data_IF_143851127288
#
_entry.id   IF_143851127288
#
_cell.length_a   1.000
_cell.length_b   1.000
_cell.length_c   1.000
_cell.angle_alpha   90.00
_cell.angle_beta   90.00
_cell.angle_gamma   90.00
#
_symmetry.space_group_name_H-M   'P 1'
#
loop_
_entity.id
_entity.type
_entity.pdbx_description
1 polymer ?
#
# COMPACT_ATOMS: atom_id res chain seq x y z
N UNK A 1 -6.78 10.54 9.14
CA UNK A 1 -8.84 10.96 9.69
C UNK A 1 -8.76 11.08 11.50
N UNK A 2 -8.90 12.38 11.69
CA UNK A 2 -8.57 12.27 13.10
C UNK A 2 -9.85 11.78 13.88
N UNK A 3 -11.23 12.22 13.21
CA UNK A 3 -13.02 12.09 13.74
C UNK A 3 -13.53 11.22 12.09
N UNK A 4 -14.79 10.29 12.90
CA UNK A 4 -15.36 10.87 11.71
C UNK A 4 -17.11 10.15 12.49
N UNK A 5 -18.03 10.90 12.13
CA UNK A 5 -19.42 10.96 12.74
C UNK A 5 -19.79 9.76 11.83
N UNK A 6 -20.50 8.44 12.23
CA UNK A 6 -21.26 7.33 12.43
C UNK A 6 -22.74 7.82 12.65
N UNK A 7 -22.79 8.96 13.32
CA UNK A 7 -24.63 8.63 14.07
C UNK A 7 -24.95 9.02 13.09
N UNK A 8 -24.93 9.38 12.18
CA UNK A 8 -26.00 9.63 10.85
C UNK A 8 -26.61 8.12 10.11
N UNK A 9 -25.02 7.38 9.71
CA UNK A 9 -25.02 6.13 9.58
C UNK A 9 -25.19 5.05 9.75
N UNK A 10 -24.85 5.04 11.50
CA UNK A 10 -26.05 4.28 12.04
C UNK A 10 -27.70 3.95 12.21
N UNK A 11 -27.93 5.62 12.32
CA UNK A 11 -29.73 5.14 12.60
C UNK A 11 -30.14 4.94 11.24
N UNK A 12 -29.28 5.18 10.11
CA UNK A 12 -30.23 4.41 9.24
C UNK A 12 -29.58 2.92 8.83
N UNK A 13 -28.57 2.73 9.42
CA UNK A 13 -28.13 1.30 9.33
C UNK A 13 -29.11 0.47 9.72
N UNK A 14 -29.61 1.34 11.22
CA UNK A 14 -30.49 0.35 11.98
C UNK A 14 -32.03 0.22 11.40
N UNK A 15 -32.47 1.48 10.53
CA UNK A 15 -33.45 1.57 10.27
C UNK A 15 -33.50 0.13 8.32
N UNK A 16 -32.82 -0.43 8.69
CA UNK A 16 -32.46 -1.74 7.34
C UNK A 16 -32.20 -0.71 6.04
N UNK A 17 -31.44 0.38 6.36
CA UNK A 17 -31.09 0.77 4.60
C UNK A 17 -29.93 0.52 4.10
N UNK A 18 -29.49 0.89 2.89
CA UNK A 18 -28.27 0.91 2.12
C UNK A 18 -27.62 2.56 2.59
N UNK A 19 -26.55 2.68 2.86
CA UNK A 19 -26.08 3.99 3.37
C UNK A 19 -25.01 4.06 2.11
N UNK A 20 -25.01 5.17 1.27
CA UNK A 20 -23.84 5.12 0.29
C UNK A 20 -23.26 6.69 0.75
N UNK A 21 -21.77 6.06 0.73
CA UNK A 21 -20.59 7.33 1.57
C UNK A 21 -20.13 7.31 0.21
N UNK A 22 -19.88 9.39 -0.35
CA UNK A 22 -18.94 9.60 -0.83
C UNK A 22 -17.44 9.42 -0.41
N UNK A 23 -16.73 8.43 -1.27
CA UNK A 23 -15.29 8.33 -0.35
C UNK A 23 -14.05 9.66 -1.24
N UNK A 24 -12.89 9.31 -0.80
CA UNK A 24 -12.49 10.56 -1.13
C UNK A 24 -11.98 11.62 -0.22
N UNK A 25 -13.24 12.17 0.26
CA UNK A 25 -13.16 13.64 0.93
C UNK A 25 -13.37 13.67 2.05
N UNK A 26 -13.48 14.66 2.31
CA UNK A 26 -13.43 15.16 4.11
C UNK A 26 -14.01 16.38 4.41
N UNK A 27 -13.89 17.13 5.41
CA UNK A 27 -13.13 18.41 6.31
C UNK A 27 -12.29 18.56 6.94
N UNK A 28 -11.32 19.60 6.79
CA UNK A 28 -10.42 20.26 7.88
C UNK A 28 -10.79 20.80 8.92
N UNK A 29 -10.12 21.72 10.04
CA UNK A 29 -11.09 22.27 11.45
C UNK A 29 -11.57 23.51 10.91
N UNK A 30 -11.02 24.45 10.02
CA UNK A 30 -11.78 25.05 9.61
C UNK A 30 -13.45 24.89 8.78
N UNK A 31 -13.15 23.88 8.32
CA UNK A 31 -14.37 23.12 8.22
C UNK A 31 -14.77 23.03 6.54
N UNK A 32 -13.09 23.34 5.67
CA UNK A 32 -12.89 23.46 4.40
C UNK A 32 -13.15 21.95 3.74
N UNK A 33 -13.45 21.74 2.66
CA UNK A 33 -13.18 20.76 1.88
C UNK A 33 -12.33 20.37 1.43
N UNK A 34 -11.59 19.12 1.75
CA UNK A 34 -10.50 18.21 1.99
C UNK A 34 -10.30 17.09 1.00
N UNK A 35 -9.22 16.92 0.39
CA UNK A 35 -9.14 15.17 -0.32
C UNK A 35 -8.24 14.59 0.29
N UNK A 36 -8.41 13.01 0.34
CA UNK A 36 -7.30 12.27 0.63
C UNK A 36 -6.49 11.99 -0.07
N UNK A 37 -6.09 12.58 -1.19
CA UNK A 37 -4.73 12.19 -2.49
C UNK A 37 -5.52 10.88 -2.68
N UNK A 38 -4.64 9.95 -3.22
CA UNK A 38 -4.53 8.61 -4.39
C UNK A 38 -4.73 7.75 -3.13
N UNK A 39 -6.08 6.54 -3.68
CA UNK A 39 -6.45 5.80 -2.82
C UNK A 39 -7.39 6.02 -1.31
N UNK A 40 -8.00 7.46 -1.60
CA UNK A 40 -8.70 8.26 -0.54
C UNK A 40 -10.12 7.49 -0.61
N UNK A 41 -10.67 6.81 -1.67
CA UNK A 41 -11.84 6.03 -1.77
C UNK A 41 -11.97 4.89 -0.89
N UNK A 42 -10.44 4.14 -1.29
CA UNK A 42 -9.88 2.79 -0.30
C UNK A 42 -10.04 2.83 1.16
N UNK A 43 -9.16 4.27 1.39
CA UNK A 43 -8.88 4.81 2.71
C UNK A 43 -9.95 5.09 3.60
N UNK A 44 -10.92 5.82 2.94
CA UNK A 44 -12.07 5.99 3.53
C UNK A 44 -13.33 4.80 4.05
N UNK A 45 -13.10 3.72 2.71
CA UNK A 45 -14.06 2.57 2.96
C UNK A 45 -13.27 1.91 4.29
N UNK A 46 -11.95 1.44 4.45
CA UNK A 46 -11.70 0.95 5.08
C UNK A 46 -11.55 1.88 6.75
N UNK A 47 -11.73 2.69 6.51
CA UNK A 47 -12.17 3.71 8.00
C UNK A 47 -13.35 3.75 8.50
N UNK A 48 -14.11 3.54 7.89
CA UNK A 48 -15.73 3.45 7.56
C UNK A 48 -16.20 2.27 8.51
N UNK A 49 -15.50 0.76 8.08
CA UNK A 49 -15.10 -0.26 8.62
C UNK A 49 -14.69 0.00 9.57
N UNK A 50 -13.83 0.18 10.51
CA UNK A 50 -12.78 0.72 11.60
C UNK A 50 -13.78 1.16 12.62
N UNK A 51 -14.51 2.34 12.12
CA UNK A 51 -15.77 3.39 13.21
C UNK A 51 -16.77 2.33 13.14
N UNK A 52 -17.48 1.74 12.30
CA UNK A 52 -18.43 1.02 12.64
C UNK A 52 -18.29 -0.59 13.00
N UNK A 53 -17.12 -0.58 13.30
CA UNK A 53 -16.77 -2.15 13.39
C UNK A 53 -17.42 -3.42 13.12
N UNK A 54 -17.35 -3.13 11.33
CA UNK A 54 -17.70 -4.11 10.03
C UNK A 54 -16.75 -5.32 10.20
N UNK A 55 -17.68 -6.97 9.98
CA UNK A 55 -16.74 -7.62 10.33
C UNK A 55 -15.49 -7.57 9.11
N UNK A 56 -15.92 -6.75 8.03
CA UNK A 56 -14.67 -6.88 7.17
C UNK A 56 -15.05 -5.84 5.98
N UNK A 57 -14.17 -5.22 5.26
CA UNK A 57 -14.59 -4.23 4.24
C UNK A 57 -13.86 -4.55 3.07
N UNK A 58 -14.81 -4.93 1.80
CA UNK A 58 -14.91 -5.16 0.78
C UNK A 58 -14.67 -4.10 -0.25
N UNK A 59 -12.91 -4.29 -1.09
CA UNK A 59 -12.57 -3.79 -2.33
C UNK A 59 -12.84 -4.31 -3.59
N UNK A 60 -14.37 -3.47 -4.15
CA UNK A 60 -14.08 -4.09 -5.38
C UNK A 60 -13.12 -3.56 -6.67
N UNK A 61 -12.77 -4.07 -7.62
CA UNK A 61 -11.88 -3.55 -8.70
C UNK A 61 -11.56 -4.28 -9.71
N UNK A 62 -10.86 -4.20 -10.69
CA UNK A 62 -11.04 -4.66 -11.89
C UNK A 62 -9.85 -6.26 -11.84
N UNK A 63 -9.44 -6.64 -10.55
CA UNK A 63 -8.33 -7.84 -10.28
C UNK A 63 -9.65 -8.72 -9.13
N UNK A 64 -9.50 -10.03 -9.71
CA UNK A 64 -10.07 -10.85 -8.34
C UNK A 64 -9.43 -11.60 -7.24
N UNK A 65 -8.53 -10.79 -6.69
CA UNK A 65 -7.69 -10.72 -5.97
C UNK A 65 -6.16 -10.67 -5.95
N UNK A 66 -4.82 -11.34 -4.83
CA UNK A 66 -3.91 -11.04 -5.30
C UNK A 66 -3.49 -12.21 -5.31
N UNK A 67 -2.37 -12.43 -6.55
CA UNK A 67 -1.50 -13.27 -6.63
C UNK A 67 -0.13 -13.69 -5.95
N UNK A 68 0.15 -14.78 -6.26
CA UNK A 68 1.39 -15.79 -5.69
C UNK A 68 2.79 -14.55 -6.67
N UNK A 69 2.70 -13.95 -8.06
CA UNK A 69 2.74 -12.94 -8.56
C UNK A 69 2.21 -12.57 -9.72
N UNK A 70 2.66 -11.69 -10.36
CA UNK A 70 2.18 -11.00 -11.70
C UNK A 70 1.69 -12.65 -12.34
N UNK A 71 0.58 -13.08 -12.80
CA UNK A 71 0.15 -13.93 -13.95
C UNK A 71 0.48 -13.89 -15.49
N UNK A 72 0.65 -12.17 -16.15
CA UNK A 72 1.46 -11.87 -17.29
C UNK A 72 2.70 -12.42 -17.25
N UNK A 73 2.86 -12.57 -16.20
CA UNK A 73 4.99 -12.89 -16.71
C UNK A 73 4.74 -14.27 -16.19
N UNK A 74 4.12 -15.08 -14.88
CA UNK A 74 4.32 -16.33 -14.79
C UNK A 74 2.48 -17.26 -14.81
N UNK A 75 2.65 -18.00 -16.14
CA UNK A 75 1.34 -18.37 -15.95
C UNK A 75 0.73 -19.55 -14.88
N UNK A 76 1.38 -20.10 -14.34
CA UNK A 76 1.42 -20.52 -12.74
C UNK A 76 1.01 -19.90 -11.61
N UNK A 77 0.92 -18.58 -11.49
CA UNK A 77 0.66 -17.51 -10.43
C UNK A 77 -0.28 -18.21 -9.85
N UNK A 78 -0.37 -18.01 -8.50
CA UNK A 78 -2.04 -18.71 -7.85
C UNK A 78 -2.71 -17.33 -7.20
N UNK A 79 -4.07 -17.43 -7.03
CA UNK A 79 -4.81 -16.59 -6.23
C UNK A 79 -4.28 -16.92 -5.14
N UNK A 80 -3.92 -15.66 -4.06
CA UNK A 80 -3.49 -16.24 -2.41
C UNK A 80 -5.47 -16.17 -1.88
N UNK A 81 -5.61 -17.24 -1.16
CA UNK A 81 -7.19 -17.24 -0.48
C UNK A 81 -6.60 -15.93 0.86
N UNK A 82 -5.81 -15.80 1.71
CA UNK A 82 -5.47 -14.98 2.55
C UNK A 82 -3.83 -14.47 2.58
N UNK A 83 -3.52 -13.31 3.08
CA UNK A 83 -2.27 -12.46 3.06
C UNK A 83 -2.40 -11.92 4.38
N UNK A 84 -1.32 -11.57 4.68
CA UNK A 84 -1.08 -10.96 6.48
C UNK A 84 -1.29 -8.99 5.83
N UNK A 85 -1.21 -8.45 6.59
CA UNK A 85 -1.24 -6.90 6.71
C UNK A 85 0.32 -6.54 5.95
N UNK A 86 1.66 -7.39 6.84
CA UNK A 86 2.80 -7.32 6.80
C UNK A 86 3.10 -7.39 5.31
N UNK A 87 2.87 -9.06 4.92
CA UNK A 87 3.54 -9.42 3.73
C UNK A 87 2.41 -8.38 2.03
N UNK A 88 1.19 -8.18 2.66
CA UNK A 88 0.38 -6.91 1.85
C UNK A 88 0.97 -5.37 1.64
N UNK A 89 1.59 -4.91 2.37
CA UNK A 89 2.52 -4.03 2.47
C UNK A 89 3.70 -4.41 1.95
N UNK A 90 4.26 -5.23 2.13
CA UNK A 90 5.55 -5.38 1.39
C UNK A 90 5.35 -5.58 0.03
N UNK A 91 4.36 -6.23 -0.50
CA UNK A 91 4.62 -6.75 -2.02
C UNK A 91 3.59 -5.33 -2.58
N UNK A 92 3.02 -4.81 -1.97
CA UNK A 92 2.21 -3.20 -2.22
C UNK A 92 3.21 -2.50 -2.58
N UNK A 93 4.41 -2.10 -1.83
CA UNK A 93 5.40 -1.44 -1.47
C UNK A 93 6.51 -2.01 -2.92
N UNK A 94 6.37 -2.94 -3.39
CA UNK A 94 7.26 -3.58 -4.29
C UNK A 94 6.79 -3.87 -5.89
N UNK A 95 5.78 -3.01 -5.93
CA UNK A 95 4.87 -2.69 -6.94
C UNK A 95 3.62 -3.48 -7.74
N UNK A 96 2.99 -4.84 -6.65
CA UNK A 96 1.67 -4.83 -6.54
C UNK A 96 0.43 -3.94 -6.42
N UNK A 97 0.47 -3.35 -7.48
CA UNK A 97 -0.64 -2.66 -7.99
C UNK A 97 -1.87 -2.40 -7.17
N UNK A 98 -2.48 -4.18 -6.65
CA UNK A 98 -3.58 -4.29 -6.27
C UNK A 98 -4.56 -3.01 -5.62
N UNK A 99 -3.94 -2.69 -4.54
CA UNK A 99 -4.15 -1.90 -3.27
C UNK A 99 -3.34 -1.01 -2.69
N UNK A 100 -3.93 -0.14 -2.58
CA UNK A 100 -3.00 1.52 -2.16
C UNK A 100 -2.80 1.21 -1.11
N UNK A 101 -1.00 1.41 -0.20
CA UNK A 101 -0.56 1.32 0.41
C UNK A 101 -1.21 1.93 1.88
N UNK A 102 -1.46 3.10 2.09
CA UNK A 102 -2.30 3.76 3.19
C UNK A 102 -3.40 3.14 3.11
N UNK A 103 -4.04 2.79 2.32
CA UNK A 103 -5.59 1.54 3.21
C UNK A 103 -5.13 0.63 3.50
N UNK A 104 -4.08 -0.34 3.12
CA UNK A 104 -3.44 -1.32 4.10
C UNK A 104 -2.89 -1.16 5.40
N UNK A 105 -2.47 -0.34 5.34
CA UNK A 105 -1.69 0.27 6.91
C UNK A 105 -2.58 0.70 7.12
N UNK A 106 -3.64 1.48 7.10
CA UNK A 106 -4.87 1.55 7.54
C UNK A 106 -5.92 0.73 8.34
N UNK A 107 -5.99 -0.39 7.64
CA UNK A 107 -6.37 -1.51 7.96
C UNK A 107 -6.00 -2.70 8.94
N UNK A 108 -4.35 -2.42 8.72
CA UNK A 108 -3.56 -3.26 9.82
C UNK A 108 -3.63 -2.07 11.16
N UNK A 109 -3.68 -1.09 11.03
CA UNK A 109 -3.46 -0.69 12.51
C UNK A 109 -4.88 -0.53 13.20
N UNK A 110 -5.74 -0.45 12.62
CA UNK A 110 -7.18 -0.77 12.95
C UNK A 110 -8.16 -2.30 12.69
N UNK A 111 -7.02 -2.80 13.00
CA UNK A 111 -7.34 -4.84 12.72
C UNK A 111 -8.49 -5.15 11.77
N UNK A 112 -9.04 -4.05 10.87
CA UNK A 112 -10.13 -4.23 9.54
C UNK A 112 -9.58 -4.99 9.13
N UNK A 113 -10.63 -6.36 8.95
CA UNK A 113 -9.98 -7.16 7.60
C UNK A 113 -10.60 -6.70 6.14
N UNK A 114 -9.85 -6.45 5.17
CA UNK A 114 -10.10 -6.16 3.61
C UNK A 114 -9.79 -7.50 2.80
N UNK A 115 -11.40 -7.95 2.04
CA UNK A 115 -11.36 -8.70 1.09
C UNK A 115 -10.85 -7.95 -0.47
N UNK A 116 -10.26 -8.35 -0.85
CA UNK A 116 -9.91 -7.89 -2.20
C UNK A 116 -10.87 -8.62 -3.59
N UNK A 117 -11.67 -8.09 -4.20
CA UNK A 117 -12.73 -8.94 -4.85
C UNK A 117 -12.64 -8.03 -6.24
N UNK A 118 -13.32 -8.67 -7.63
CA UNK A 118 -13.69 -8.51 -8.54
C UNK A 118 -14.83 -7.51 -8.87
N UNK A 119 -15.11 -6.66 -9.36
CA UNK A 119 -16.42 -6.05 -10.10
C UNK A 119 -16.55 -7.01 -11.05
N UNK A 120 -16.36 -7.67 -11.75
CA UNK A 120 -16.37 -8.79 -13.05
C UNK A 120 -17.19 -9.76 -12.99
N UNK A 121 -16.78 -10.42 -11.81
CA UNK A 121 -17.03 -11.89 -11.34
C UNK A 121 -17.82 -11.79 -9.98
N UNK A 122 -18.68 -13.16 -10.54
CA UNK A 122 -19.83 -13.41 -9.08
C UNK A 122 -18.43 -14.28 -8.48
N UNK A 123 -17.51 -14.53 -8.57
CA UNK A 123 -16.88 -15.37 -7.54
C UNK A 123 -16.08 -13.83 -6.09
N UNK A 124 -17.28 -14.60 -5.00
CA UNK A 124 -16.88 -13.78 -4.01
C UNK A 124 -15.45 -14.36 -2.94
N UNK A 125 -14.96 -15.13 -3.45
CA UNK A 125 -14.15 -15.53 -2.60
C UNK A 125 -13.14 -14.43 -2.31
N UNK A 126 -11.74 -14.12 -3.64
CA UNK A 126 -11.49 -13.06 -3.50
C UNK A 126 -9.95 -13.24 -2.59
N UNK A 127 -9.73 -12.29 -2.24
CA UNK A 127 -8.27 -12.54 -1.45
C UNK A 127 -8.41 -11.60 0.08
N UNK A 128 -8.48 -12.74 1.08
CA UNK A 128 -8.72 -11.92 2.47
C UNK A 128 -7.43 -11.43 3.19
N UNK A 129 -7.12 -10.05 3.77
CA UNK A 129 -5.71 -9.43 3.99
C UNK A 129 -6.24 -9.23 5.18
N UNK A 130 -5.57 -9.90 6.28
CA UNK A 130 -5.95 -9.94 7.74
C UNK A 130 -4.95 -9.95 8.79
N UNK A 131 -5.38 -9.86 10.22
CA UNK A 131 -4.18 -10.21 11.44
C UNK A 131 -4.17 -12.05 11.00
N UNK A 132 -2.71 -12.40 10.70
CA UNK A 132 -3.06 -14.19 10.96
C UNK A 132 -3.12 -14.71 12.41
N UNK A 133 -3.97 -14.83 12.92
CA UNK A 133 -4.03 -15.65 14.41
C UNK A 133 -3.81 -16.92 14.36
N UNK A 134 -3.08 -17.14 14.92
CA UNK A 134 -2.81 -18.83 14.59
C UNK A 134 -2.14 -19.42 13.54
N UNK A 135 -1.43 -18.78 12.72
CA UNK A 135 -0.33 -19.56 11.21
C UNK A 135 0.79 -19.74 12.36
N UNK A 136 0.69 -21.31 12.32
CA UNK A 136 1.86 -21.95 13.12
C UNK A 136 3.17 -21.24 12.24
N UNK A 137 4.13 -20.47 12.47
CA UNK A 137 5.19 -19.75 12.45
C UNK A 137 6.21 -20.94 12.05
N UNK A 138 6.26 -22.30 11.75
CA UNK A 138 6.89 -23.42 11.79
C UNK A 138 6.91 -23.34 10.28
N UNK A 139 6.32 -22.82 9.38
CA UNK A 139 7.06 -23.18 7.79
C UNK A 139 7.28 -21.76 6.92
N UNK A 140 8.66 -21.47 6.97
CA UNK A 140 9.06 -20.26 6.26
C UNK A 140 8.78 -20.50 4.70
N UNK A 141 7.59 -20.07 4.12
CA UNK A 141 6.61 -20.38 2.81
C UNK A 141 6.69 -18.73 2.50
N UNK A 142 7.35 -18.99 1.12
CA UNK A 142 7.45 -17.07 0.59
C UNK A 142 5.88 -17.45 -0.01
N UNK A 143 5.79 -16.12 0.86
CA UNK A 143 3.75 -15.77 0.54
C UNK A 143 3.71 -15.67 -1.04
N UNK A 144 4.94 -14.45 -1.78
CA UNK A 144 4.54 -14.09 -2.91
C UNK A 144 5.85 -13.50 -3.35
N UNK A 145 6.16 -13.13 -4.54
CA UNK A 145 7.45 -12.19 -5.63
C UNK A 145 6.52 -11.30 -6.49
N UNK A 146 7.18 -9.71 -5.68
CA UNK A 146 6.69 -8.94 -6.20
C UNK A 146 8.30 -8.27 -7.03
N UNK A 147 7.76 -7.54 -7.76
CA UNK A 147 9.38 -7.05 -8.54
C UNK A 147 8.51 -5.92 -9.28
N UNK A 148 9.44 -4.83 -9.07
CA UNK A 148 9.46 -3.70 -10.00
C UNK A 148 10.75 -3.75 -11.18
N UNK A 149 10.34 -2.90 -12.67
CA UNK A 149 10.92 -2.74 -13.94
C UNK A 149 11.62 -0.99 -13.55
N UNK A 150 10.82 -0.32 -13.14
CA UNK A 150 11.39 1.22 -13.22
C UNK A 150 12.24 1.94 -12.32
N UNK A 151 13.20 1.28 -12.33
CA UNK A 151 14.22 1.24 -11.02
C UNK A 151 15.49 1.60 -11.80
N UNK A 152 16.19 2.66 -11.37
CA UNK A 152 17.85 2.98 -11.54
C UNK A 152 18.88 2.85 -10.58
N UNK A 153 19.84 1.59 -10.85
CA UNK A 153 20.76 1.75 -9.76
C UNK A 153 22.09 2.19 -10.39
N UNK A 154 22.40 3.21 -9.08
CA UNK A 154 23.35 4.12 -9.20
C UNK A 154 24.60 3.91 -8.04
N UNK A 155 25.86 3.47 -8.11
CA UNK A 155 26.43 2.92 -7.43
C UNK A 155 27.72 4.25 -7.43
N UNK A 156 27.70 4.41 -6.10
CA UNK A 156 29.27 5.09 -5.57
C UNK A 156 29.99 4.59 -5.29
N UNK A 157 31.67 4.68 -5.66
CA UNK A 157 32.56 3.95 -5.37
C UNK A 157 34.28 4.93 -5.15
N UNK A 158 34.62 4.61 -3.96
CA UNK A 158 35.79 5.36 -3.82
C UNK A 158 35.36 6.37 -2.48
N UNK A 159 34.80 6.32 -1.70
CA UNK A 159 33.50 7.16 -0.74
C UNK A 159 34.80 7.18 0.49
N UNK A 160 34.89 8.41 0.93
CA UNK A 160 35.81 8.64 2.12
C UNK A 160 34.72 8.25 3.85
N UNK A 161 35.02 7.46 4.35
CA UNK A 161 34.61 7.04 5.11
C UNK A 161 34.19 7.66 6.52
N UNK A 162 33.60 8.26 6.25
CA UNK A 162 33.32 9.64 7.41
C UNK A 162 31.39 9.61 7.29
N UNK A 163 31.28 10.00 8.31
CA UNK A 163 29.64 9.54 8.92
C UNK A 163 28.97 10.96 8.08
N UNK A 164 29.60 12.06 7.21
CA UNK A 164 28.87 13.15 6.52
C UNK A 164 28.76 12.42 5.45
N UNK A 165 29.76 11.97 4.67
CA UNK A 165 29.08 11.28 3.33
C UNK A 165 28.38 11.01 2.66
N UNK A 166 27.20 9.68 3.31
CA UNK A 166 26.15 9.81 3.54
C UNK A 166 25.13 10.93 3.22
N UNK A 167 25.13 12.01 4.37
CA UNK A 167 24.50 13.16 4.44
C UNK A 167 24.68 14.16 3.26
N UNK A 168 26.22 14.09 2.47
CA UNK A 168 26.24 14.97 1.19
C UNK A 168 25.50 14.01 0.15
N UNK A 169 25.35 12.73 0.01
CA UNK A 169 25.17 12.35 -1.00
C UNK A 169 23.68 12.22 -1.25
N UNK A 170 22.96 12.17 0.08
CA UNK A 170 21.19 12.24 0.08
C UNK A 170 20.79 13.63 0.30
N UNK A 171 20.93 14.53 0.81
CA UNK A 171 20.75 15.73 0.54
C UNK A 171 20.42 16.15 -0.53
N UNK A 172 21.08 16.00 -1.57
CA UNK A 172 20.77 16.91 -3.20
C UNK A 172 19.70 15.52 -3.52
N UNK A 173 20.20 15.11 -3.03
CA UNK A 173 18.50 13.97 -3.76
C UNK A 173 17.43 14.25 -3.30
N UNK A 174 17.34 14.66 -1.94
CA UNK A 174 16.31 14.77 -1.60
C UNK A 174 15.85 16.41 -1.67
N UNK A 175 16.70 17.31 -2.13
CA UNK A 175 16.48 18.77 -2.19
C UNK A 175 16.14 18.76 -3.72
N UNK A 176 16.45 17.70 -4.57
CA UNK A 176 15.77 17.39 -6.06
C UNK A 176 14.58 17.03 -5.66
N UNK A 177 14.04 16.80 -4.64
CA UNK A 177 12.80 15.91 -5.24
C UNK A 177 12.63 14.43 -5.74
N UNK A 178 13.68 13.86 -5.40
CA UNK A 178 13.97 12.23 -6.27
C UNK A 178 13.71 11.20 -5.01
N UNK A 179 12.83 10.53 -5.97
CA UNK A 179 12.52 9.29 -4.58
C UNK A 179 13.43 8.30 -4.97
N UNK A 180 14.40 7.86 -3.09
CA UNK A 180 14.59 6.78 -3.11
C UNK A 180 14.20 5.29 -2.95
N UNK A 181 14.32 4.06 -3.53
CA UNK A 181 14.03 3.28 -3.07
C UNK A 181 14.55 2.63 -2.15
N UNK A 182 16.06 2.01 -2.24
CA UNK A 182 17.00 1.27 -1.45
C UNK A 182 18.48 2.43 -0.75
N UNK A 183 18.92 2.05 -0.02
CA UNK A 183 20.52 2.67 0.10
C UNK A 183 20.92 1.89 0.97
N UNK A 184 22.38 1.70 0.26
CA UNK A 184 22.95 0.32 1.07
C UNK A 184 24.33 0.51 0.78
N UNK A 185 24.85 0.94 2.10
CA UNK A 185 26.23 1.20 1.85
C UNK A 185 27.39 -1.00 2.28
N UNK A 186 28.26 -0.47 1.71
CA UNK A 186 28.93 -1.90 1.51
C UNK A 186 30.59 -1.26 2.37
N UNK A 187 31.22 -2.64 3.31
CA UNK A 187 32.40 -1.92 4.07
C UNK A 187 33.83 -1.56 3.53
N UNK A 188 33.40 -1.16 1.83
CA UNK A 188 34.70 -0.99 0.82
C UNK A 188 34.59 0.35 0.29
N UNK A 189 34.40 1.69 1.40
CA UNK A 189 34.28 3.05 0.86
C UNK A 189 33.17 3.06 -0.08
N UNK A 190 31.80 2.44 -0.38
CA UNK A 190 30.98 2.12 -1.94
C UNK A 190 29.30 2.19 -0.96
N UNK A 191 28.54 3.44 -2.16
CA UNK A 191 27.38 3.16 -1.61
C UNK A 191 26.53 3.11 -2.99
N UNK A 192 25.44 2.28 -2.65
CA UNK A 192 24.40 1.82 -3.82
C UNK A 192 23.08 2.38 -3.29
N UNK A 193 22.86 3.15 -4.30
CA UNK A 193 21.33 4.08 -4.25
C UNK A 193 20.42 3.22 -5.59
N UNK A 194 19.07 2.85 -5.32
CA UNK A 194 18.16 2.41 -5.81
C UNK A 194 17.10 3.52 -6.19
N UNK A 195 16.72 4.14 -7.23
CA UNK A 195 15.89 5.42 -7.70
C UNK A 195 14.98 4.95 -8.51
N UNK A 196 13.74 5.64 -8.12
CA UNK A 196 12.62 5.64 -8.94
C UNK A 196 12.85 5.95 -10.33
N UNK A 197 12.34 5.76 -11.65
CA UNK A 197 13.39 5.98 -12.67
C UNK A 197 11.87 7.28 -13.09
N UNK A 198 10.84 7.16 -13.15
CA UNK A 198 9.67 8.21 -13.15
C UNK A 198 10.51 9.92 -12.24
N UNK A 199 11.44 9.54 -11.48
CA UNK A 199 11.90 10.84 -10.73
C UNK A 199 12.96 11.73 -11.87
N UNK A 200 13.63 10.60 -12.64
CA UNK A 200 14.27 11.67 -13.38
C UNK A 200 13.85 12.26 -14.43
N UNK A 201 12.84 11.39 -15.06
CA UNK A 201 12.18 11.94 -16.49
C UNK A 201 11.76 13.55 -16.19
N UNK A 202 11.26 13.39 -15.10
CA UNK A 202 10.18 14.36 -14.75
C UNK A 202 10.86 16.02 -14.87
N UNK A 203 12.05 15.89 -14.36
CA UNK A 203 13.38 16.85 -14.34
C UNK A 203 13.36 17.33 -15.93
N UNK A 204 13.73 16.32 -17.10
CA UNK A 204 14.48 17.03 -17.68
C UNK A 204 13.28 17.29 -18.92
N UNK A 205 12.26 17.48 -18.78
CA UNK A 205 11.14 17.93 -19.39
C UNK A 205 10.46 19.22 -18.86
N UNK A 206 10.99 20.08 -17.77
CA UNK A 206 10.67 21.03 -17.33
C UNK A 206 11.80 22.42 -17.24
#
# INVERSE_FOLDING_TARGET
IQHIDDGAIYRALSAGKVVIVAGFQGVDEAGDITTLGRGGSDTTAVALAAVLKADECQIYTDVDGVYTTDPRIEPRARKLEQISFVEMLEMASLGSKVLQIRSVEFAGKYHVPVRVLSSFSDDETGTLISSVEGAIIEATHVTGIAFTRDEVMIQLMHLPDDMNTLYQILRPIGCADISLDMVRKRAMMMVQLILVLLCLIKKKIG
#
